data_IF_677286942541
#
_entry.id   IF_677286942541
#
_cell.length_a   1.000
_cell.length_b   1.000
_cell.length_c   1.000
_cell.angle_alpha   90.00
_cell.angle_beta   90.00
_cell.angle_gamma   90.00
#
_symmetry.space_group_name_H-M   'P 1'
#
loop_
_entity.id
_entity.type
_entity.pdbx_description
1 polymer ?
#
# COMPACT_ATOMS: atom_id res chain seq x y z
N UNK A 1 30.36 13.18 -9.71
CA UNK A 1 29.40 12.89 -9.66
C UNK A 1 28.30 13.19 -9.69
N UNK A 2 27.32 13.45 -10.58
CA UNK A 2 25.89 14.23 -10.52
C UNK A 2 25.62 13.26 -9.91
N UNK A 3 24.77 13.17 -9.01
CA UNK A 3 23.85 12.23 -8.14
C UNK A 3 22.59 12.82 -8.91
N UNK A 4 22.06 12.11 -9.85
CA UNK A 4 20.59 12.72 -10.31
C UNK A 4 19.60 11.55 -9.42
N UNK A 5 19.00 12.51 -8.27
CA UNK A 5 18.24 12.52 -7.49
C UNK A 5 17.17 12.21 -8.06
N UNK A 6 16.85 10.33 -7.21
CA UNK A 6 15.64 9.71 -8.15
C UNK A 6 14.41 10.23 -7.17
N UNK A 7 13.49 10.92 -7.48
CA UNK A 7 12.74 11.51 -6.84
C UNK A 7 11.32 10.17 -6.41
N UNK A 8 11.70 9.51 -7.33
CA UNK A 8 10.41 8.18 -7.58
C UNK A 8 11.15 7.73 -5.87
N UNK A 9 12.14 6.80 -5.63
CA UNK A 9 12.87 6.48 -4.79
C UNK A 9 12.70 6.76 -3.57
N UNK A 10 13.09 8.20 -3.57
CA UNK A 10 12.44 9.52 -2.27
C UNK A 10 11.31 9.23 -1.62
N UNK A 11 10.40 8.82 -2.73
CA UNK A 11 8.74 8.99 -2.85
C UNK A 11 8.50 7.43 -2.00
N UNK A 12 8.71 6.77 -2.34
CA UNK A 12 8.50 5.55 -1.88
C UNK A 12 9.15 5.06 -0.83
N UNK A 13 10.42 5.36 -0.66
CA UNK A 13 11.40 5.12 0.60
C UNK A 13 10.53 5.93 1.86
N UNK A 14 10.08 7.13 1.66
CA UNK A 14 9.69 8.30 2.53
C UNK A 14 8.50 7.90 3.25
N UNK A 15 7.37 7.41 1.93
CA UNK A 15 5.77 7.06 2.02
C UNK A 15 6.05 5.65 2.66
N UNK A 16 7.00 4.66 2.55
CA UNK A 16 7.14 3.12 2.95
C UNK A 16 7.75 3.46 4.55
N UNK A 17 8.52 3.87 4.67
CA UNK A 17 9.04 4.40 5.81
C UNK A 17 8.19 4.93 6.94
N UNK A 18 7.21 5.57 6.60
CA UNK A 18 6.50 6.86 7.12
C UNK A 18 4.78 5.77 7.55
N UNK A 19 5.05 4.45 6.52
CA UNK A 19 3.73 3.83 6.61
C UNK A 19 4.06 2.50 7.60
N UNK A 20 5.19 1.69 7.63
CA UNK A 20 5.82 1.12 8.68
C UNK A 20 5.79 1.53 10.14
N UNK A 21 5.64 2.86 10.55
CA UNK A 21 5.53 3.25 11.50
C UNK A 21 4.10 3.61 12.23
N UNK A 22 3.35 3.78 10.93
CA UNK A 22 2.05 4.20 10.66
C UNK A 22 1.60 2.58 10.91
N UNK A 23 1.95 1.83 10.61
CA UNK A 23 1.28 0.34 10.67
C UNK A 23 1.52 0.21 12.62
N UNK A 24 2.50 0.66 12.94
CA UNK A 24 3.42 0.04 14.44
C UNK A 24 2.60 0.51 15.24
N UNK A 25 1.75 1.72 14.49
CA UNK A 25 0.90 2.78 15.51
C UNK A 25 -0.53 1.57 15.31
N UNK A 26 -1.30 1.76 14.41
CA UNK A 26 -1.93 1.00 14.68
C UNK A 26 -2.46 -0.45 15.00
N UNK A 27 -1.28 -1.09 15.44
CA UNK A 27 -0.88 -2.34 15.84
C UNK A 27 -1.11 -2.25 17.46
N UNK A 28 -1.12 -0.48 18.22
CA UNK A 28 -0.64 -0.08 19.38
C UNK A 28 -1.93 0.82 19.45
N UNK A 29 -2.94 0.79 18.80
CA UNK A 29 -4.68 1.07 18.15
C UNK A 29 -5.29 0.43 18.46
N UNK A 30 -4.81 -0.92 18.08
CA UNK A 30 -6.36 -2.27 17.83
C UNK A 30 -5.95 -2.61 19.43
N UNK A 31 -4.73 -2.65 19.79
CA UNK A 31 -4.48 -3.23 21.36
C UNK A 31 -5.53 -2.48 22.53
N UNK A 32 -4.85 -0.79 22.32
CA UNK A 32 -5.83 0.03 23.54
C UNK A 32 -7.76 -0.16 23.27
N UNK A 33 -7.87 0.08 22.00
CA UNK A 33 -9.35 0.28 21.70
C UNK A 33 -10.39 -0.82 21.43
N UNK A 34 -9.37 -2.23 21.51
CA UNK A 34 -9.79 -3.97 21.35
C UNK A 34 -9.28 -4.67 22.91
N UNK A 35 -9.30 -3.96 24.09
CA UNK A 35 -8.33 -5.25 24.68
C UNK A 35 -8.77 -6.07 25.27
N UNK A 36 -10.02 -6.54 25.12
CA UNK A 36 -10.95 -7.66 25.07
C UNK A 36 -11.42 -8.35 24.01
N UNK A 37 -10.48 -8.75 23.37
CA UNK A 37 -10.43 -9.78 22.20
C UNK A 37 -11.15 -10.68 21.90
N UNK A 38 -11.49 -11.38 23.40
CA UNK A 38 -12.32 -12.69 23.05
C UNK A 38 -13.93 -11.88 23.00
N UNK A 39 -14.09 -10.88 23.45
CA UNK A 39 -15.47 -10.92 23.25
C UNK A 39 -15.88 -10.04 22.22
N UNK A 40 -15.11 -9.71 21.20
CA UNK A 40 -15.66 -8.78 20.22
C UNK A 40 -15.78 -10.59 18.87
N UNK A 41 -17.15 -9.77 18.13
CA UNK A 41 -17.34 -10.64 16.67
C UNK A 41 -16.11 -11.13 16.43
N UNK A 42 -16.11 -12.50 15.57
CA UNK A 42 -15.21 -13.14 14.89
C UNK A 42 -14.90 -12.55 13.84
N UNK A 43 -15.97 -11.93 13.30
CA UNK A 43 -15.76 -11.15 11.73
C UNK A 43 -15.17 -9.92 11.45
N UNK A 44 -15.56 -9.20 12.51
CA UNK A 44 -14.75 -7.45 13.07
C UNK A 44 -13.58 -8.05 13.52
N UNK A 45 -13.02 -8.57 14.12
CA UNK A 45 -11.70 -9.38 14.40
C UNK A 45 -10.85 -9.67 13.42
N UNK A 46 -11.01 -10.60 12.38
CA UNK A 46 -10.48 -11.07 11.63
C UNK A 46 -10.58 -10.12 10.37
N UNK A 47 -11.40 -9.07 10.07
CA UNK A 47 -11.19 -7.95 9.13
C UNK A 47 -10.59 -6.95 9.90
N UNK A 48 -10.04 -6.35 11.06
CA UNK A 48 -9.38 -5.46 11.58
C UNK A 48 -8.60 -6.09 11.02
N UNK A 49 -7.74 -7.73 11.63
CA UNK A 49 -6.50 -8.08 11.82
C UNK A 49 -5.84 -8.46 10.21
N UNK A 50 -6.91 -8.49 9.65
CA UNK A 50 -6.43 -8.99 7.93
C UNK A 50 -6.09 -7.43 7.21
N UNK A 51 -6.46 -6.28 7.57
CA UNK A 51 -6.32 -4.78 6.76
C UNK A 51 -5.36 -4.36 7.53
N UNK A 52 -4.75 -4.78 8.98
CA UNK A 52 -3.92 -4.16 9.71
C UNK A 52 -2.59 -4.96 8.77
N UNK A 53 -2.62 -6.28 8.45
CA UNK A 53 -1.43 -6.67 7.53
C UNK A 53 -1.48 -6.34 6.25
N UNK A 54 -2.44 -6.05 5.72
CA UNK A 54 -2.48 -5.49 4.13
C UNK A 54 -1.57 -3.91 4.60
N UNK A 55 -1.76 -3.07 5.36
CA UNK A 55 -1.02 -1.88 5.77
C UNK A 55 0.62 -1.86 5.72
N UNK A 56 0.64 -3.28 6.40
CA UNK A 56 1.97 -3.80 6.52
C UNK A 56 2.64 -3.71 5.12
N UNK A 57 1.93 -4.86 4.56
CA UNK A 57 2.07 -5.16 3.01
C UNK A 57 2.48 -4.31 2.21
N UNK A 58 1.70 -3.29 2.30
CA UNK A 58 1.82 -2.31 1.16
C UNK A 58 3.28 -0.84 1.27
N UNK A 59 3.30 -1.07 2.67
CA UNK A 59 4.28 -0.44 2.94
C UNK A 59 5.55 -0.92 3.46
N UNK A 60 6.07 -2.26 2.99
CA UNK A 60 7.00 -3.12 2.64
C UNK A 60 7.65 -2.99 0.85
N UNK A 61 6.00 -3.13 0.42
CA UNK A 61 5.86 -3.19 -1.28
C UNK A 61 6.51 -1.47 -1.44
N UNK A 62 6.66 -0.56 -0.87
CA UNK A 62 6.96 0.66 -0.96
C UNK A 62 8.19 0.89 -0.74
N UNK A 63 8.99 0.28 0.28
CA UNK A 63 9.95 0.40 0.62
C UNK A 63 10.62 -0.51 -0.50
N UNK A 64 10.40 -1.95 -0.39
CA UNK A 64 11.34 -2.57 -1.52
C UNK A 64 11.35 -2.21 -2.92
N UNK A 65 10.01 -1.48 -3.47
CA UNK A 65 10.08 -0.23 -4.48
C UNK A 65 11.36 0.48 -4.59
N UNK A 66 10.94 1.78 -3.70
CA UNK A 66 12.04 2.40 -3.44
C UNK A 66 13.33 2.15 -3.19
N UNK A 67 13.92 1.16 -2.85
CA UNK A 67 15.29 0.54 -2.72
C UNK A 67 15.69 0.33 -4.00
N UNK A 68 15.19 -0.51 -5.15
CA UNK A 68 15.10 -0.90 -6.76
C UNK A 68 14.98 0.02 -7.44
N UNK A 69 13.95 0.65 -7.59
CA UNK A 69 13.33 1.60 -8.27
C UNK A 69 14.57 2.39 -9.74
N UNK A 70 14.92 1.93 -10.56
CA UNK A 70 15.20 3.03 -12.00
C UNK A 70 14.49 4.14 -12.27
N UNK A 71 14.48 5.20 -12.62
CA UNK A 71 13.70 6.23 -13.16
C UNK A 71 14.07 5.88 -14.55
N UNK A 72 12.79 5.17 -15.32
CA UNK A 72 12.62 5.12 -16.41
C UNK A 72 13.11 6.21 -17.27
N UNK A 73 13.73 6.06 -18.52
CA UNK A 73 14.22 6.98 -20.02
C UNK A 73 13.37 7.53 -20.64
N UNK A 74 12.41 6.91 -21.05
CA UNK A 74 11.60 6.91 -22.22
C UNK A 74 10.35 7.41 -22.02
N UNK A 75 9.98 8.14 -22.92
CA UNK A 75 8.36 8.93 -22.35
C UNK A 75 7.25 7.62 -22.28
N UNK A 76 7.20 6.82 -22.91
CA UNK A 76 6.31 6.27 -22.40
C UNK A 76 5.99 5.43 -21.13
N UNK A 77 7.27 4.67 -20.86
CA UNK A 77 7.50 4.30 -19.92
C UNK A 77 7.09 5.06 -18.41
N UNK A 78 8.21 6.27 -18.68
CA UNK A 78 7.78 7.49 -17.47
C UNK A 78 6.48 7.53 -16.75
N UNK A 79 5.81 7.51 -17.99
CA UNK A 79 4.10 7.67 -17.51
C UNK A 79 3.57 6.48 -17.16
N UNK A 80 3.57 5.42 -17.54
CA UNK A 80 3.44 3.95 -17.05
C UNK A 80 4.02 3.91 -15.65
N UNK A 81 5.23 4.50 -15.39
CA UNK A 81 6.00 4.58 -14.30
C UNK A 81 5.19 5.56 -12.87
N UNK A 82 4.64 6.65 -13.55
CA UNK A 82 3.85 7.84 -12.36
C UNK A 82 2.65 7.26 -12.59
N UNK A 83 1.87 6.65 -13.48
CA UNK A 83 0.68 5.90 -13.49
C UNK A 83 0.38 4.68 -12.60
N UNK A 84 1.25 3.94 -12.42
CA UNK A 84 1.81 2.43 -11.56
C UNK A 84 1.77 3.03 -10.00
N UNK A 85 2.59 3.95 -9.95
CA UNK A 85 3.04 4.80 -8.18
C UNK A 85 2.00 5.45 -7.92
N UNK A 86 1.10 6.29 -8.69
CA UNK A 86 0.04 6.73 -8.38
C UNK A 86 -1.38 6.09 -7.96
N UNK A 87 -1.35 5.08 -8.66
CA UNK A 87 -2.38 3.76 -8.53
C UNK A 87 -1.74 2.92 -7.10
N UNK A 88 -0.34 2.98 -6.96
CA UNK A 88 -0.01 2.10 -5.67
C UNK A 88 -0.56 3.07 -4.27
N UNK A 89 -0.34 4.10 -4.20
CA UNK A 89 -0.50 5.11 -3.36
C UNK A 89 -2.30 5.44 -2.93
N UNK A 90 -2.34 5.44 -4.02
CA UNK A 90 -3.88 5.21 -4.34
C UNK A 90 -4.76 3.95 -2.95
N UNK A 91 -4.13 2.49 -4.03
CA UNK A 91 -4.52 1.71 -3.07
C UNK A 91 -4.31 1.69 -1.58
N UNK A 92 -2.87 2.02 -1.29
CA UNK A 92 -2.24 2.56 0.31
C UNK A 92 -3.65 3.29 0.96
N UNK A 93 -3.56 4.36 0.14
CA UNK A 93 -4.50 5.09 0.93
C UNK A 93 -6.22 4.51 1.27
N UNK A 94 -6.86 3.74 0.24
CA UNK A 94 -7.84 3.06 0.33
C UNK A 94 -7.66 1.61 1.59
N UNK A 95 -6.31 0.91 2.13
CA UNK A 95 -6.02 0.38 2.80
C UNK A 95 -6.21 0.59 4.29
N UNK A 96 -5.10 2.06 4.18
CA UNK A 96 -5.92 3.12 5.46
C UNK A 96 -7.44 3.30 5.37
N UNK A 97 -7.63 4.13 4.60
CA UNK A 97 -9.08 4.52 4.94
C UNK A 97 -10.30 3.02 5.45
N UNK A 98 -9.70 2.24 4.44
CA UNK A 98 -10.85 0.46 5.30
C UNK A 98 -10.15 -0.07 6.20
N UNK A 99 -9.42 0.20 7.03
CA UNK A 99 -9.00 0.11 8.01
C UNK A 99 -9.99 1.20 9.48
N UNK A 100 -10.03 2.14 9.17
CA UNK A 100 -10.72 3.19 9.64
C UNK A 100 -12.23 3.11 9.74
N UNK A 101 -12.85 3.16 8.39
CA UNK A 101 -14.39 3.36 7.94
C UNK A 101 -15.25 1.80 7.69
N UNK A 102 -14.43 0.88 7.04
CA UNK A 102 -14.94 -0.26 7.15
C UNK A 102 -15.47 -1.46 8.56
N UNK A 103 -15.09 -0.93 9.47
CA UNK A 103 -15.06 -1.62 10.71
C UNK A 103 -16.73 -1.64 11.39
N UNK A 104 -17.47 -1.13 10.85
CA UNK A 104 -19.29 -1.57 10.86
C UNK A 104 -19.54 -2.74 10.66
N UNK A 105 -19.92 -3.12 11.32
CA UNK A 105 -20.80 -5.15 11.13
C UNK A 105 -21.57 -4.84 9.71
N UNK A 106 -22.42 -4.05 8.85
CA UNK A 106 -22.76 -3.96 7.88
C UNK A 106 -21.99 -4.30 6.96
N UNK A 107 -20.71 -4.27 6.54
CA UNK A 107 -19.55 -4.67 5.66
C UNK A 107 -18.79 -6.02 6.10
N UNK A 108 -19.60 -6.90 6.86
CA UNK A 108 -19.52 -8.34 7.28
C UNK A 108 -20.33 -9.20 6.46
N UNK A 109 -19.98 -9.79 5.61
CA UNK A 109 -18.43 -9.92 5.11
C UNK A 109 -17.91 -9.26 3.77
N UNK A 110 -18.82 -8.08 3.47
CA UNK A 110 -18.58 -7.43 2.40
C UNK A 110 -17.66 -6.01 2.62
N UNK A 111 -16.11 -6.01 2.23
CA UNK A 111 -15.01 -4.93 2.14
C UNK A 111 -15.22 -4.29 0.86
N UNK A 112 -15.92 -3.89 0.12
CA UNK A 112 -15.83 -3.18 -1.49
C UNK A 112 -14.39 -2.11 -1.28
N UNK A 113 -14.26 -1.41 -0.58
CA UNK A 113 -13.06 -0.39 -0.64
C UNK A 113 -11.95 -1.40 -0.46
N UNK A 114 -11.83 -2.56 0.66
CA UNK A 114 -10.20 -3.39 0.67
C UNK A 114 -10.16 -4.70 -0.94
N UNK A 115 -11.46 -4.68 -1.84
CA UNK A 115 -11.37 -5.28 -2.65
C UNK A 115 -10.60 -4.41 -3.72
N UNK A 116 -11.46 -3.23 -3.47
CA UNK A 116 -10.84 -2.01 -4.80
C UNK A 116 -9.38 -1.77 -4.61
N UNK A 117 -8.78 -1.68 -3.59
CA UNK A 117 -7.62 -1.46 -2.90
C UNK A 117 -6.46 -2.97 -3.34
N UNK A 118 -6.76 -4.15 -3.68
CA UNK A 118 -6.22 -4.96 -3.91
C UNK A 118 -6.49 -5.13 -5.39
N UNK A 119 -7.26 -4.80 -6.04
CA UNK A 119 -7.10 -4.71 -7.52
C UNK A 119 -6.14 -3.71 -7.77
N UNK A 120 -6.19 -2.98 -7.17
CA UNK A 120 -5.41 -1.59 -7.87
C UNK A 120 -3.65 -1.74 -7.38
N UNK A 121 -3.86 -2.48 -6.38
CA UNK A 121 -2.45 -3.13 -5.97
C UNK A 121 -1.55 -4.02 -7.11
N UNK A 122 -2.47 -4.85 -7.54
CA UNK A 122 -2.22 -6.02 -8.77
C UNK A 122 -1.83 -5.35 -10.41
N UNK A 123 -2.65 -4.02 -10.26
CA UNK A 123 -2.77 -3.14 -11.60
C UNK A 123 -1.50 -2.29 -11.24
N UNK A 124 -1.00 -1.88 -10.26
CA UNK A 124 0.72 -0.97 -9.98
C UNK A 124 1.45 -2.22 -10.44
N UNK A 125 1.33 -3.42 -9.77
CA UNK A 125 2.52 -4.19 -10.31
C UNK A 125 2.84 -4.54 -11.53
N UNK A 126 1.68 -4.56 -12.27
CA UNK A 126 1.50 -4.99 -13.62
C UNK A 126 2.33 -3.96 -14.04
N UNK A 127 1.86 -2.58 -13.84
CA UNK A 127 2.54 -1.70 -14.69
C UNK A 127 3.81 -1.42 -14.48
N UNK A 128 4.71 -1.70 -12.97
CA UNK A 128 6.20 -1.72 -13.14
C UNK A 128 6.39 -2.85 -13.51
N UNK A 129 6.20 -3.84 -13.97
CA UNK A 129 6.66 -4.96 -14.66
C UNK A 129 6.82 -4.58 -16.13
N UNK A 130 5.48 -4.09 -16.67
CA UNK A 130 5.66 -3.38 -18.00
C UNK A 130 6.58 -2.60 -18.06
N UNK A 131 7.07 -1.48 -17.03
CA UNK A 131 7.89 -0.26 -17.38
C UNK A 131 9.57 -1.01 -17.41
N UNK A 132 9.43 -2.21 -17.28
CA UNK A 132 10.96 -3.00 -16.42
C UNK A 132 11.39 -3.70 -17.77
N UNK A 133 10.17 -4.07 -18.68
CA UNK A 133 10.59 -4.75 -19.80
C UNK A 133 10.32 -4.08 -21.34
N UNK A 134 10.51 -2.53 -20.54
CA UNK A 134 10.14 -1.60 -21.91
C UNK A 134 11.81 -1.82 -22.34
N UNK A 135 12.13 -1.64 -23.64
CA UNK A 135 13.68 -2.18 -23.93
C UNK A 135 14.34 -0.60 -23.88
N UNK A 136 15.56 -1.14 -22.89
CA UNK A 136 16.90 -0.13 -22.75
C UNK A 136 17.31 0.77 -24.07
N UNK A 137 16.72 1.01 -24.96
CA UNK A 137 17.09 1.73 -26.24
C UNK A 137 17.69 2.44 -26.10
#
# INVERSE_FOLDING_TARGET
>A
MRTNRNYLQILYLGIGIASLLFFAWTGRYLRTTYPDKQAMDMGLRIMLRSRHIFILLVSLMEVGIGLYIEQAKKPIAIFLQWVATTTLLAAHGLFVYAFFYEVDPIYVPQTPILHKAAYLIVASVIMHILVRLEPKS
#
